data_IF_865601483995
#
_entry.id   IF_865601483995
#
_cell.length_a   1.000
_cell.length_b   1.000
_cell.length_c   1.000
_cell.angle_alpha   90.00
_cell.angle_beta   90.00
_cell.angle_gamma   90.00
#
_symmetry.space_group_name_H-M   'P 1'
#
loop_
_entity.id
_entity.type
_entity.pdbx_description
1 polymer ?
#
# COMPACT_ATOMS: atom_id res chain seq x y z
N UNK A 1 12.34 21.66 -3.00
CA UNK A 1 12.65 20.41 -2.91
C UNK A 1 11.92 19.52 -3.93
N UNK A 2 11.96 18.39 -4.12
CA UNK A 2 11.85 17.01 -4.37
C UNK A 2 10.37 16.51 -3.12
N UNK A 3 9.23 16.83 -3.89
CA UNK A 3 8.01 16.31 -2.78
C UNK A 3 8.45 14.83 -2.59
N UNK A 4 8.04 13.79 -1.40
CA UNK A 4 8.57 12.54 -1.09
C UNK A 4 7.62 11.85 -1.65
N UNK A 5 7.61 10.69 -1.96
CA UNK A 5 6.39 9.82 -2.94
C UNK A 5 6.50 8.69 -2.03
N UNK A 6 5.13 8.10 -1.44
CA UNK A 6 5.20 7.37 -0.56
C UNK A 6 4.69 5.41 -1.60
N UNK A 7 5.06 4.66 -1.62
CA UNK A 7 4.03 3.57 -2.09
C UNK A 7 3.77 2.61 -0.45
N UNK A 8 1.92 2.82 -0.88
CA UNK A 8 1.25 2.92 0.23
C UNK A 8 0.60 1.36 0.25
N UNK A 9 0.93 0.17 1.26
CA UNK A 9 0.11 -0.89 1.13
C UNK A 9 -0.85 -0.92 2.48
N UNK A 10 -2.37 -0.82 2.17
CA UNK A 10 -3.14 -1.26 3.32
C UNK A 10 -3.31 -2.79 3.07
N UNK A 11 -2.97 -3.50 4.08
CA UNK A 11 -3.13 -5.29 4.48
C UNK A 11 -4.39 -5.40 5.03
N UNK A 12 -4.97 -6.36 4.88
CA UNK A 12 -6.18 -7.12 5.07
C UNK A 12 -6.10 -8.55 5.33
N UNK A 13 -7.21 -8.93 5.84
CA UNK A 13 -6.89 -10.40 5.97
C UNK A 13 -8.90 -11.36 5.67
N UNK A 14 -9.26 -11.51 5.12
CA UNK A 14 -10.43 -11.84 4.45
C UNK A 14 -11.34 -12.34 5.55
N UNK A 15 -10.71 -12.42 7.03
CA UNK A 15 -11.88 -12.85 8.19
C UNK A 15 -12.30 -11.30 9.07
N UNK A 16 -11.67 -10.48 8.38
CA UNK A 16 -11.88 -9.27 9.23
C UNK A 16 -12.85 -8.57 8.49
N UNK A 17 -13.70 -7.44 9.45
CA UNK A 17 -14.55 -6.44 8.53
C UNK A 17 -13.89 -5.68 7.70
N UNK A 18 -14.38 -5.39 6.46
CA UNK A 18 -13.21 -4.07 5.26
C UNK A 18 -13.90 -2.61 6.12
N UNK A 19 -14.76 -2.51 7.10
CA UNK A 19 -14.80 -0.98 7.70
C UNK A 19 -13.28 -1.08 7.84
N UNK A 20 -12.79 -1.62 8.42
CA UNK A 20 -11.46 -1.30 8.97
C UNK A 20 -10.29 -0.68 7.89
N UNK A 21 -10.23 -1.57 6.87
CA UNK A 21 -9.33 -0.92 5.78
C UNK A 21 -10.21 0.37 4.91
N UNK A 22 -11.30 0.69 4.98
CA UNK A 22 -11.69 2.05 4.91
C UNK A 22 -10.88 2.99 5.60
N UNK A 23 -11.68 3.12 7.11
CA UNK A 23 -11.06 3.82 8.18
C UNK A 23 -9.92 3.93 8.40
N UNK A 24 -8.64 3.00 7.78
CA UNK A 24 -7.54 3.23 8.46
C UNK A 24 -6.86 4.08 6.99
N UNK A 25 -7.09 3.13 6.05
CA UNK A 25 -6.72 3.90 4.58
C UNK A 25 -6.85 5.58 4.38
N UNK A 26 -8.23 5.95 5.11
CA UNK A 26 -8.79 7.46 5.18
C UNK A 26 -7.90 7.77 5.73
N UNK A 27 -7.89 7.22 7.30
CA UNK A 27 -6.70 7.82 8.04
C UNK A 27 -5.12 8.54 7.41
N UNK A 28 -4.80 7.68 7.06
CA UNK A 28 -3.51 7.07 6.78
C UNK A 28 -3.17 8.39 5.57
N UNK A 29 -4.11 8.29 4.42
CA UNK A 29 -4.13 9.19 3.24
C UNK A 29 -4.35 11.06 3.61
N UNK A 30 -4.88 10.78 4.57
CA UNK A 30 -5.40 11.95 5.27
C UNK A 30 -3.93 12.77 6.15
N UNK A 31 -3.72 11.88 6.74
CA UNK A 31 -2.15 11.93 7.54
C UNK A 31 -1.15 12.49 6.25
N UNK A 32 -0.85 11.62 5.34
CA UNK A 32 0.10 11.64 4.21
C UNK A 32 -0.35 13.19 3.51
N UNK A 33 -1.29 13.32 3.33
CA UNK A 33 -1.97 14.34 2.49
C UNK A 33 -1.58 16.24 3.12
N UNK A 34 -2.02 15.69 4.49
CA UNK A 34 -1.36 17.06 5.48
C UNK A 34 0.23 16.85 5.68
N UNK A 35 1.35 16.48 5.63
CA UNK A 35 2.34 16.26 5.39
C UNK A 35 3.03 16.63 4.21
N UNK A 36 2.09 17.06 2.95
CA UNK A 36 2.43 16.75 1.68
C UNK A 36 3.23 15.77 1.57
N UNK A 37 2.83 14.51 1.26
CA UNK A 37 3.62 13.25 0.93
C UNK A 37 2.80 12.52 -0.25
N UNK A 38 3.31 12.87 -1.41
CA UNK A 38 2.62 11.86 -2.10
C UNK A 38 2.67 10.41 -2.63
N UNK A 39 1.34 9.60 -2.79
CA UNK A 39 1.31 8.36 -2.47
C UNK A 39 0.81 7.43 -3.81
N UNK A 40 1.53 6.52 -3.82
CA UNK A 40 0.96 5.38 -5.06
C UNK A 40 0.31 4.75 -4.37
N UNK A 41 -0.63 4.18 -4.52
CA UNK A 41 -1.63 2.83 -3.41
C UNK A 41 -2.44 2.67 -4.72
N UNK A 42 -2.54 0.98 -4.70
CA UNK A 42 -4.11 0.68 -5.38
C UNK A 42 -5.25 1.18 -4.90
N UNK A 43 -5.95 1.50 -6.14
CA UNK A 43 -7.59 2.26 -6.01
C UNK A 43 -8.25 1.41 -5.54
N UNK A 44 -9.62 1.77 -5.05
CA UNK A 44 -10.75 0.83 -4.87
C UNK A 44 -11.52 0.00 -5.69
N UNK A 45 -10.71 0.29 -7.02
CA UNK A 45 -11.37 -0.72 -8.59
C UNK A 45 -10.43 -1.87 -8.51
N UNK A 46 -9.16 -1.27 -8.03
CA UNK A 46 -7.59 -2.17 -8.75
C UNK A 46 -7.51 -3.85 -7.82
N UNK A 47 -8.32 -3.67 -6.56
CA UNK A 47 -8.10 -4.39 -5.46
C UNK A 47 -9.29 -4.26 -4.62
N UNK A 48 -9.72 -5.56 -3.83
CA UNK A 48 -10.36 -5.29 -2.44
C UNK A 48 -10.66 -4.04 -1.73
N UNK A 49 -11.30 -3.07 -2.27
CA UNK A 49 -11.34 -1.65 -1.10
C UNK A 49 -9.56 -0.93 -1.48
N UNK A 50 -8.86 -1.50 -2.70
CA UNK A 50 -7.39 -1.01 -2.05
C UNK A 50 -6.69 -1.79 -1.27
N UNK A 51 -6.71 -2.87 -1.06
CA UNK A 51 -6.26 -3.28 0.23
C UNK A 51 -5.43 -4.63 -0.94
N UNK A 52 -4.29 -4.69 0.00
CA UNK A 52 -3.29 -6.40 -0.59
C UNK A 52 -3.94 -7.64 0.37
N UNK A 53 -4.31 -8.49 -0.18
CA UNK A 53 -5.11 -9.76 0.87
C UNK A 53 -4.26 -10.81 0.19
N UNK A 54 -5.26 -11.09 -1.23
CA UNK A 54 -4.60 -12.13 -2.26
C UNK A 54 -2.99 -12.16 -2.92
N UNK A 55 -2.65 -13.41 -3.43
CA UNK A 55 -1.77 -13.18 -4.65
C UNK A 55 -1.89 -11.98 -5.72
N UNK A 56 -2.97 -12.44 -6.27
CA UNK A 56 -2.98 -10.86 -7.56
C UNK A 56 -3.35 -9.85 -6.59
N UNK A 57 -3.82 -9.72 -6.01
CA UNK A 57 -3.84 -7.83 -5.11
C UNK A 57 -2.03 -7.20 -4.94
N UNK A 58 -1.62 -8.58 -4.60
CA UNK A 58 -0.06 -8.39 -4.67
C UNK A 58 0.93 -8.35 -5.99
N UNK A 59 0.20 -9.13 -7.31
CA UNK A 59 0.73 -9.00 -8.55
C UNK A 59 0.15 -7.47 -8.69
N UNK A 60 -0.65 -7.12 -8.79
CA UNK A 60 -1.31 -5.61 -9.22
C UNK A 60 -1.00 -4.52 -8.51
N UNK A 61 -0.44 -4.52 -6.87
CA UNK A 61 0.10 -3.65 -6.58
C UNK A 61 1.53 -3.61 -6.49
N UNK A 62 2.28 -4.51 -6.89
CA UNK A 62 3.80 -4.76 -7.52
C UNK A 62 3.63 -4.05 -8.91
N UNK A 63 3.19 -4.43 -9.47
CA UNK A 63 2.58 -3.33 -11.24
C UNK A 63 2.53 -2.18 -10.96
N UNK A 64 1.72 -1.59 -10.06
CA UNK A 64 1.87 0.00 -9.90
C UNK A 64 2.83 0.71 -9.57
N UNK A 65 3.53 -0.77 -8.64
CA UNK A 65 4.39 0.02 -7.66
C UNK A 65 5.83 0.52 -8.68
N UNK A 66 5.73 -0.96 -9.61
CA UNK A 66 7.17 -0.87 -10.96
C UNK A 66 6.79 0.04 -11.82
N UNK A 67 5.64 0.42 -11.66
CA UNK A 67 4.83 1.72 -12.56
C UNK A 67 5.39 3.04 -12.68
N UNK A 68 5.83 3.15 -11.03
CA UNK A 68 6.23 4.34 -10.50
C UNK A 68 7.96 4.03 -9.75
N UNK A 69 8.11 3.17 -9.93
CA UNK A 69 9.15 2.93 -9.30
C UNK A 69 10.58 4.12 -9.26
N UNK A 70 10.53 5.01 -10.42
CA UNK A 70 11.24 5.96 -10.65
C UNK A 70 11.22 7.38 -9.28
N UNK A 71 9.94 7.38 -9.34
CA UNK A 71 9.20 8.17 -8.43
C UNK A 71 9.21 8.01 -6.68
N UNK A 72 9.00 6.66 -6.01
CA UNK A 72 8.97 6.21 -4.68
C UNK A 72 10.20 6.37 -4.36
N UNK A 73 10.07 6.56 -3.00
CA UNK A 73 11.36 6.89 -2.34
C UNK A 73 11.39 6.16 -1.27
N UNK A 74 10.22 5.62 -0.50
CA UNK A 74 9.84 4.70 0.38
C UNK A 74 8.78 3.49 -0.10
N UNK A 75 8.19 2.17 1.02
CA UNK A 75 7.25 1.52 1.22
C UNK A 75 6.75 2.38 2.14
N UNK A 76 5.21 2.13 2.70
CA UNK A 76 4.68 2.30 3.82
C UNK A 76 3.83 1.30 3.72
N UNK A 77 3.57 0.33 4.74
CA UNK A 77 2.91 -0.98 5.09
C UNK A 77 1.51 -0.15 5.92
N UNK A 78 0.68 -0.50 6.08
CA UNK A 78 -0.39 -0.18 7.04
C UNK A 78 -1.13 -1.45 7.45
N UNK A 79 -1.34 -1.31 8.45
CA UNK A 79 -2.36 -3.18 9.33
C UNK A 79 -3.27 -2.27 10.31
N UNK A 80 -4.31 -1.57 9.52
CA UNK A 80 -5.60 -1.09 10.36
C UNK A 80 -6.35 -2.29 10.91
N UNK A 81 -5.88 -3.46 10.79
CA UNK A 81 -6.41 -4.51 11.43
C UNK A 81 -5.16 -6.00 11.76
N UNK A 82 -5.96 -6.91 11.47
CA UNK A 82 -4.44 -7.63 10.68
C UNK A 82 -4.62 -8.17 9.53
N UNK A 83 -3.23 -8.09 8.53
CA UNK A 83 -2.77 -8.09 7.72
C UNK A 83 -2.80 -9.36 6.90
N UNK A 84 -2.54 -9.89 5.65
CA UNK A 84 -2.19 -11.35 5.27
C UNK A 84 -0.54 -10.82 5.12
N UNK A 85 0.68 -11.50 5.75
CA UNK A 85 1.63 -10.94 5.69
C UNK A 85 2.28 -11.79 4.08
N UNK A 86 2.10 -12.56 3.97
CA UNK A 86 2.52 -13.34 2.53
C UNK A 86 2.25 -12.16 1.56
N UNK A 87 0.95 -11.44 1.44
CA UNK A 87 0.44 -10.81 0.47
C UNK A 87 1.15 -9.42 0.26
N UNK A 88 1.65 -8.77 1.29
CA UNK A 88 2.10 -7.60 1.45
C UNK A 88 3.92 -7.72 1.14
N UNK A 89 4.42 -9.13 1.86
CA UNK A 89 5.63 -9.52 1.19
C UNK A 89 5.82 -9.65 0.00
N UNK A 90 5.24 -10.62 -0.77
CA UNK A 90 5.15 -10.88 -2.12
C UNK A 90 4.81 -9.65 -3.34
N UNK A 91 3.87 -8.59 -2.44
CA UNK A 91 3.42 -7.04 -3.12
C UNK A 91 5.03 -6.35 -2.95
N UNK A 92 5.81 -6.63 -2.34
CA UNK A 92 7.20 -5.52 -1.90
C UNK A 92 8.06 -6.53 -2.74
N UNK A 93 8.42 -8.12 -2.13
CA UNK A 93 9.27 -8.68 -3.25
C UNK A 93 9.19 -8.65 -4.50
N UNK A 94 7.63 -8.74 -5.39
CA UNK A 94 7.49 -8.00 -7.29
C UNK A 94 8.02 -7.03 -7.62
N UNK A 95 7.48 -6.42 -6.49
CA UNK A 95 7.78 -4.75 -7.00
C UNK A 95 9.07 -3.72 -6.88
N UNK A 96 10.06 -5.29 -6.39
CA UNK A 96 11.47 -4.85 -6.86
C UNK A 96 12.17 -3.77 -6.38
N UNK A 97 11.72 -2.96 -5.81
CA UNK A 97 12.04 -1.12 -5.43
C UNK A 97 13.29 -1.64 -4.19
N UNK A 98 14.31 -0.89 -4.78
CA UNK A 98 15.67 -0.46 -3.82
C UNK A 98 15.17 0.55 -2.97
N UNK A 99 14.17 0.62 -1.96
CA UNK A 99 13.98 1.85 -1.15
C UNK A 99 13.58 1.03 0.35
N UNK A 100 13.56 2.47 1.36
CA UNK A 100 13.30 1.92 2.71
C UNK A 100 11.52 1.46 2.66
N UNK A 101 11.58 0.36 3.70
CA UNK A 101 10.24 -0.12 3.98
C UNK A 101 9.99 0.60 5.58
N UNK A 102 8.78 0.89 6.05
CA UNK A 102 8.31 1.10 7.31
C UNK A 102 7.08 0.35 7.09
N UNK A 103 6.91 -0.58 8.30
CA UNK A 103 5.63 -0.82 8.67
C UNK A 103 4.89 -0.32 9.97
#
# INVERSE_FOLDING_TARGET
MKKTTLAVIVANRAFFPDKFVVEGRKEILDILARWEIDVVVPDETQTNLGAVETWQDAQKCADLFRAHRDCIDGILVTLPNFGDEKGVADAIRLADLNVPILV
#
